data_IF_862476348032
#
_entry.id   IF_862476348032
#
_cell.length_a   1.000
_cell.length_b   1.000
_cell.length_c   1.000
_cell.angle_alpha   90.00
_cell.angle_beta   90.00
_cell.angle_gamma   90.00
#
_symmetry.space_group_name_H-M   'P 1'
#
loop_
_entity.id
_entity.type
_entity.pdbx_description
1 polymer ?
#
# COMPACT_ATOMS: atom_id res chain seq x y z
N UNK A 1 -10.07 0.68 22.15
CA UNK A 1 -9.42 1.30 20.97
C UNK A 1 -10.37 1.09 19.71
N UNK A 2 -11.14 2.16 19.13
CA UNK A 2 -11.73 2.30 17.97
C UNK A 2 -11.12 2.74 16.74
N UNK A 3 -11.00 2.11 15.46
CA UNK A 3 -10.36 2.32 14.39
C UNK A 3 -11.62 2.84 13.45
N UNK A 4 -11.53 4.00 12.69
CA UNK A 4 -12.82 4.77 11.79
C UNK A 4 -12.13 4.69 10.63
N UNK A 5 -10.74 4.61 10.27
CA UNK A 5 -9.73 4.96 9.03
C UNK A 5 -9.20 4.15 8.57
N UNK A 6 -9.03 4.15 7.40
CA UNK A 6 -7.71 3.51 6.40
C UNK A 6 -7.19 3.75 5.32
N UNK A 7 -5.67 4.22 5.27
CA UNK A 7 -5.35 4.75 4.41
C UNK A 7 -4.74 3.57 3.25
N UNK A 8 -5.55 3.16 2.43
CA UNK A 8 -4.63 2.85 0.94
C UNK A 8 -4.17 3.58 0.14
N UNK A 9 -3.65 2.98 -1.06
CA UNK A 9 -3.29 3.66 -2.14
C UNK A 9 -3.06 2.83 -3.23
N UNK A 10 -3.58 2.70 -4.39
CA UNK A 10 -3.44 2.27 -5.49
C UNK A 10 -2.28 1.55 -5.91
N UNK A 11 -2.51 -0.12 -6.74
CA UNK A 11 -0.93 -0.81 -7.36
C UNK A 11 -0.86 0.23 -8.62
N UNK A 12 0.74 0.70 -8.75
CA UNK A 12 1.56 1.25 -9.47
C UNK A 12 1.64 -0.22 -11.01
N UNK A 13 1.70 -0.25 -11.80
CA UNK A 13 2.67 -0.93 -12.79
C UNK A 13 4.12 -1.31 -12.32
N UNK A 14 4.61 -0.40 -12.32
CA UNK A 14 6.21 -0.42 -11.61
C UNK A 14 6.42 -1.20 -10.20
N UNK A 15 5.25 -1.22 -9.54
CA UNK A 15 5.59 -2.45 -9.18
C UNK A 15 5.28 -4.30 -9.35
N UNK A 16 4.48 -4.33 -10.39
CA UNK A 16 4.86 -5.49 -11.01
C UNK A 16 5.98 -5.60 -11.56
N UNK A 17 6.61 -4.77 -12.54
CA UNK A 17 7.54 -4.91 -13.27
C UNK A 17 8.99 -5.11 -12.33
N UNK A 18 9.13 -4.51 -11.15
CA UNK A 18 10.47 -3.94 -10.48
C UNK A 18 10.10 -3.89 -9.38
N UNK A 19 9.61 -3.79 -8.27
CA UNK A 19 9.08 -3.58 -7.23
C UNK A 19 9.90 -4.52 -6.00
N UNK A 20 10.13 -4.06 -4.74
CA UNK A 20 11.55 -4.91 -4.24
C UNK A 20 10.46 -5.86 -3.40
N UNK A 21 11.18 -6.80 -3.57
CA UNK A 21 11.15 -8.15 -2.92
C UNK A 21 12.60 -8.76 -1.75
N UNK A 22 12.11 -9.78 -1.01
CA UNK A 22 13.29 -10.33 -0.03
C UNK A 22 14.25 -11.34 -0.65
N UNK A 23 13.18 -12.03 -1.88
CA UNK A 23 13.85 -13.23 -2.45
C UNK A 23 14.11 -12.54 -3.70
N UNK A 24 14.86 -13.14 -4.74
CA UNK A 24 15.30 -13.38 -6.28
C UNK A 24 13.61 -14.19 -6.82
N UNK A 25 12.65 -14.10 -6.23
CA UNK A 25 12.11 -14.86 -6.76
C UNK A 25 11.44 -13.95 -8.17
N UNK A 26 12.08 -14.17 -9.29
CA UNK A 26 11.00 -13.33 -10.63
C UNK A 26 10.09 -14.03 -10.72
N UNK A 27 8.92 -15.16 -10.03
CA UNK A 27 7.70 -15.45 -10.37
C UNK A 27 7.18 -13.96 -10.83
N UNK A 28 6.10 -14.74 -12.25
CA UNK A 28 5.53 -13.71 -12.85
C UNK A 28 4.48 -12.99 -11.55
N UNK A 29 4.23 -12.56 -11.45
CA UNK A 29 2.73 -11.52 -10.86
C UNK A 29 1.65 -11.56 -11.64
N UNK A 30 0.48 -12.24 -11.35
CA UNK A 30 -0.38 -11.82 -12.41
C UNK A 30 -1.38 -10.47 -12.21
N UNK A 31 -1.28 -9.45 -13.00
CA UNK A 31 -1.63 -8.21 -12.54
C UNK A 31 -2.97 -8.20 -12.28
N UNK A 32 -3.83 -9.01 -13.46
CA UNK A 32 -5.30 -8.89 -13.06
C UNK A 32 -5.97 -9.48 -11.37
N UNK A 33 -4.79 -10.64 -10.90
CA UNK A 33 -4.87 -11.23 -9.50
C UNK A 33 -5.09 -10.33 -8.63
N UNK A 34 -3.26 -9.53 -8.74
CA UNK A 34 -3.09 -8.78 -7.40
C UNK A 34 -4.06 -7.55 -7.41
N UNK A 35 -4.77 -6.95 -8.80
CA UNK A 35 -5.49 -5.66 -8.93
C UNK A 35 -7.01 -6.47 -7.82
N UNK A 36 -7.44 -7.47 -8.39
CA UNK A 36 -8.88 -7.89 -7.30
C UNK A 36 -8.50 -7.86 -5.64
N UNK A 37 -7.45 -8.76 -5.89
CA UNK A 37 -6.86 -8.94 -4.25
C UNK A 37 -6.95 -7.63 -3.50
N UNK A 38 -6.88 -6.30 -3.96
CA UNK A 38 -6.27 -5.16 -3.62
C UNK A 38 -7.74 -4.97 -3.37
N UNK A 39 -8.54 -4.80 -4.24
CA UNK A 39 -9.92 -4.20 -4.34
C UNK A 39 -11.01 -5.04 -3.46
N UNK A 40 -11.04 -6.40 -3.49
CA UNK A 40 -11.21 -6.89 -2.10
C UNK A 40 -10.80 -6.70 -0.87
N UNK A 41 -9.23 -6.73 -0.58
CA UNK A 41 -9.00 -5.68 0.59
C UNK A 41 -9.51 -4.78 0.81
N UNK A 42 -9.64 -3.74 0.53
CA UNK A 42 -10.20 -2.19 0.24
C UNK A 42 -11.79 -2.41 0.96
N UNK A 43 -12.54 -3.30 0.21
CA UNK A 43 -13.98 -3.80 0.04
C UNK A 43 -14.01 -4.26 1.55
N UNK A 44 -13.47 -5.19 1.75
CA UNK A 44 -13.23 -5.59 3.25
C UNK A 44 -13.56 -4.62 4.48
N UNK A 45 -12.42 -3.32 4.46
CA UNK A 45 -12.38 -2.27 5.18
C UNK A 45 -13.69 -1.73 5.04
N UNK A 46 -13.81 -1.25 3.90
CA UNK A 46 -15.37 -0.71 3.66
C UNK A 46 -16.49 -1.16 4.47
N UNK A 47 -16.67 -2.90 4.41
CA UNK A 47 -17.61 -3.27 4.58
C UNK A 47 -17.58 -3.62 6.50
N UNK A 48 -16.13 -3.47 6.75
CA UNK A 48 -16.42 -3.36 8.25
C UNK A 48 -16.58 -1.73 9.18
N UNK A 49 -16.85 -0.98 7.98
CA UNK A 49 -17.37 0.15 8.60
C UNK A 49 -15.82 1.12 8.34
N UNK A 50 -14.84 0.88 8.09
CA UNK A 50 -14.03 2.13 8.10
C UNK A 50 -14.00 3.07 6.65
N UNK A 51 -14.21 4.41 7.34
CA UNK A 51 -13.90 5.77 6.09
C UNK A 51 -12.38 5.05 5.07
N UNK A 52 -12.67 4.40 4.00
CA UNK A 52 -11.34 4.10 3.65
C UNK A 52 -10.60 5.41 2.41
N UNK A 53 -9.36 5.95 2.49
CA UNK A 53 -9.14 6.65 1.85
C UNK A 53 -8.12 6.02 1.06
N UNK A 54 -8.70 6.26 -0.74
CA UNK A 54 -7.43 5.63 -1.88
C UNK A 54 -6.61 6.49 -2.21
N UNK A 55 -5.01 6.70 -1.67
CA UNK A 55 -4.72 7.48 -2.51
C UNK A 55 -4.49 6.71 -4.04
N UNK A 56 -4.43 7.57 -5.14
CA UNK A 56 -3.70 6.88 -6.79
C UNK A 56 -2.20 6.32 -6.43
N UNK A 57 -2.43 5.75 -7.23
CA UNK A 57 -1.35 4.85 -7.28
C UNK A 57 -0.16 5.84 -7.93
N UNK A 58 1.09 5.82 -8.09
CA UNK A 58 2.07 6.35 -8.59
C UNK A 58 3.49 5.56 -9.01
N UNK A 59 3.66 5.89 -10.16
CA UNK A 59 4.63 4.99 -11.50
C UNK A 59 5.95 5.46 -10.67
N UNK A 60 6.06 6.56 -10.25
CA UNK A 60 7.65 6.96 -9.51
C UNK A 60 8.19 6.01 -7.88
N UNK A 61 6.83 5.46 -7.24
CA UNK A 61 7.00 4.70 -6.23
C UNK A 61 6.73 3.41 -6.15
N UNK A 62 7.24 2.24 -6.90
CA UNK A 62 6.95 1.17 -7.34
C UNK A 62 6.24 0.64 -6.51
N UNK A 63 6.90 0.47 -4.78
CA UNK A 63 6.17 0.08 -3.48
C UNK A 63 5.02 1.49 -2.72
N UNK A 64 4.60 1.75 -3.66
CA UNK A 64 3.76 2.65 -3.06
C UNK A 64 2.21 2.03 -2.10
N UNK A 65 2.25 1.05 -2.40
CA UNK A 65 1.08 0.42 -2.20
C UNK A 65 0.86 0.11 -0.41
N UNK A 66 1.79 -0.22 0.27
CA UNK A 66 2.22 -0.23 1.47
C UNK A 66 2.70 0.54 2.04
N UNK A 67 1.32 1.25 1.93
CA UNK A 67 1.05 2.70 2.81
C UNK A 67 1.47 2.47 4.33
N UNK A 68 1.68 1.22 5.32
CA UNK A 68 2.04 1.17 6.34
C UNK A 68 3.62 1.62 6.72
N UNK A 69 4.34 1.31 5.89
CA UNK A 69 6.01 1.86 6.20
C UNK A 69 5.62 2.94 6.34
N UNK A 70 4.94 3.97 5.45
CA UNK A 70 5.01 5.53 5.75
C UNK A 70 5.20 6.50 6.96
N UNK A 71 3.90 5.88 7.36
CA UNK A 71 3.35 6.44 8.87
C UNK A 71 2.68 5.40 9.28
N UNK A 72 3.35 5.62 10.74
CA UNK A 72 2.92 5.66 12.12
C UNK A 72 2.13 6.49 12.91
N UNK A 73 0.71 5.52 13.38
CA UNK A 73 -0.67 6.09 13.65
C UNK A 73 -1.17 6.18 15.00
N UNK A 74 -0.99 6.88 16.10
CA UNK A 74 -1.00 6.56 16.92
C UNK A 74 -2.18 7.39 17.76
N UNK A 75 -3.41 6.89 18.23
CA UNK A 75 -4.32 8.07 18.64
C UNK A 75 -4.34 9.08 17.83
N UNK A 76 -4.10 10.24 17.99
CA UNK A 76 -4.31 11.31 17.38
C UNK A 76 -3.49 12.14 16.47
N UNK A 77 -2.13 11.13 16.85
CA UNK A 77 -1.07 11.51 16.34
C UNK A 77 -0.50 10.98 15.26
N UNK A 78 0.59 11.71 13.97
CA UNK A 78 0.85 10.46 12.92
C UNK A 78 2.18 10.94 12.68
N UNK A 79 3.74 9.87 12.99
CA UNK A 79 4.50 10.18 12.56
C UNK A 79 4.75 9.65 10.86
N UNK A 80 5.13 10.68 10.30
CA UNK A 80 5.78 10.48 9.15
C UNK A 80 7.20 9.46 9.45
N UNK A 81 7.37 8.21 8.83
CA UNK A 81 8.96 7.18 8.89
C UNK A 81 9.83 8.03 8.02
N UNK A 82 11.40 7.50 8.49
CA UNK A 82 12.15 7.80 7.29
C UNK A 82 12.61 6.07 6.88
N UNK A 83 12.16 5.96 5.65
CA UNK A 83 12.01 4.85 4.83
C UNK A 83 13.19 3.93 4.65
N UNK A 84 13.45 2.99 4.82
CA UNK A 84 14.84 2.53 5.34
C UNK A 84 15.31 1.86 3.61
N UNK A 85 14.46 1.73 2.93
CA UNK A 85 15.14 2.06 1.49
C UNK A 85 15.31 2.93 0.54
N UNK A 86 15.63 3.11 -0.08
CA UNK A 86 16.02 4.52 -0.57
C UNK A 86 14.86 5.05 -2.06
N UNK A 87 14.56 3.72 -2.53
CA UNK A 87 13.43 3.71 -3.56
C UNK A 87 12.22 4.35 -3.25
N UNK A 88 12.00 3.80 -1.93
CA UNK A 88 10.03 4.32 -1.32
C UNK A 88 10.57 5.99 -0.43
N UNK A 89 11.40 6.48 -0.81
CA UNK A 89 11.22 7.94 0.28
C UNK A 89 10.35 8.57 -0.67
N UNK A 90 9.72 9.88 0.00
CA UNK A 90 8.75 10.65 -1.04
C UNK A 90 9.02 11.99 -0.75
#
# INVERSE_FOLDING_TARGET
MEYNTAVCRGIPKSLIEGGLRLENDHSPIDEAFMRRQHDEYTDALKKWGLKVIELPADESLPDCVFTEDAAVVVDKKAVLTNQGHPARHF
#
